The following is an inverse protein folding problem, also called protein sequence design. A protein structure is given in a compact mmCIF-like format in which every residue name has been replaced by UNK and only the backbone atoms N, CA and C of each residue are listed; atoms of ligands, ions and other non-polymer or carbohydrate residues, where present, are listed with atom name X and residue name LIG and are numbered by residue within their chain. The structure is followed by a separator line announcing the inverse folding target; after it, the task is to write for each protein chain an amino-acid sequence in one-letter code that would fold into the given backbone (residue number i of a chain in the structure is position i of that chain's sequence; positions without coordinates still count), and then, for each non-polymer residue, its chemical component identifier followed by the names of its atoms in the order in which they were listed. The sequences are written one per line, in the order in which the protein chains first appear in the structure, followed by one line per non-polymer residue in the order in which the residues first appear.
data_IF_382675447455
#
_entry.id   IF_382675447455
#
_cell.length_a   1.000
_cell.length_b   1.000
_cell.length_c   1.000
_cell.angle_alpha   90.00
_cell.angle_beta   90.00
_cell.angle_gamma   90.00
#
_symmetry.space_group_name_H-M   'P 1'
#
loop_
_entity.id
_entity.type
_entity.pdbx_description
1 polymer ?
#
# COMPACT_ATOMS: atom_id res chain seq x y z
N UNK A 1 -21.30 20.14 -5.98
CA UNK A 1 -20.00 20.99 -4.75
C UNK A 1 -18.73 20.98 -5.84
N UNK A 2 -18.09 22.02 -5.73
CA UNK A 2 -16.70 21.28 -6.55
C UNK A 2 -15.80 21.18 -5.13
N UNK A 3 -14.89 20.47 -5.75
CA UNK A 3 -14.02 19.57 -4.65
C UNK A 3 -12.95 21.00 -3.71
N UNK A 4 -12.44 20.45 -3.00
CA UNK A 4 -11.47 21.41 -1.69
C UNK A 4 -10.61 21.27 -2.42
N UNK A 5 -9.87 20.72 -3.24
CA UNK A 5 -8.70 20.73 -4.13
C UNK A 5 -8.81 21.22 -5.56
N UNK A 6 -9.68 21.73 -6.05
CA UNK A 6 -9.83 21.50 -7.52
C UNK A 6 -8.77 22.36 -7.74
N UNK A 7 -7.81 22.41 -8.98
CA UNK A 7 -7.24 23.33 -9.70
C UNK A 7 -5.48 23.29 -8.66
N UNK A 8 -5.37 22.43 -7.69
CA UNK A 8 -4.60 22.53 -7.17
C UNK A 8 -3.46 21.45 -7.18
N UNK A 9 -2.13 21.67 -6.85
CA UNK A 9 -0.91 20.95 -7.20
C UNK A 9 -1.04 19.88 -5.87
N UNK A 10 -0.62 18.70 -5.91
CA UNK A 10 -0.46 17.46 -4.84
C UNK A 10 0.87 16.91 -5.08
N UNK A 11 1.83 17.37 -4.17
CA UNK A 11 3.34 16.55 -4.56
C UNK A 11 3.16 15.25 -3.60
N UNK A 12 3.73 14.28 -4.80
CA UNK A 12 4.02 12.87 -4.34
C UNK A 12 5.16 12.35 -4.72
N UNK A 13 6.05 12.35 -3.31
CA UNK A 13 7.55 12.37 -3.12
C UNK A 13 7.77 11.00 -3.25
N UNK A 14 8.45 10.26 -4.57
CA UNK A 14 8.57 9.01 -5.01
C UNK A 14 9.77 8.50 -5.88
N UNK A 15 10.49 7.83 -5.77
CA UNK A 15 11.37 7.28 -7.22
C UNK A 15 10.68 6.00 -8.50
N UNK A 16 9.25 5.60 -7.81
CA UNK A 16 8.70 4.63 -8.17
C UNK A 16 7.69 4.51 -9.08
N UNK A 17 7.22 5.92 -9.96
CA UNK A 17 6.39 6.14 -10.95
C UNK A 17 5.19 6.46 -10.21
N UNK A 18 4.64 6.30 -9.35
CA UNK A 18 3.47 6.14 -7.91
C UNK A 18 2.53 7.16 -8.41
N UNK A 19 2.77 7.65 -9.17
CA UNK A 19 2.15 8.99 -9.79
C UNK A 19 0.93 8.80 -11.00
N UNK A 20 1.53 7.27 -11.59
CA UNK A 20 0.83 6.75 -12.95
C UNK A 20 -0.47 6.54 -12.16
N UNK A 21 -0.62 5.71 -10.96
CA UNK A 21 -1.58 5.26 -10.25
C UNK A 21 -2.67 6.33 -9.74
N UNK A 22 -1.67 7.12 -9.07
CA UNK A 22 -2.66 7.92 -8.24
C UNK A 22 -3.12 9.37 -9.22
N UNK A 23 -2.15 9.98 -10.20
CA UNK A 23 -3.15 10.93 -10.91
C UNK A 23 -4.80 11.00 -11.09
N UNK A 24 -4.76 9.84 -11.87
CA UNK A 24 -6.52 10.07 -12.63
C UNK A 24 -7.34 10.24 -11.41
N UNK A 25 -7.03 9.16 -10.27
CA UNK A 25 -7.98 9.21 -9.20
C UNK A 25 -8.61 10.70 -8.89
N UNK A 26 -7.20 11.04 -8.79
CA UNK A 26 -7.22 12.60 -8.02
C UNK A 26 -7.43 13.65 -8.80
N UNK A 27 -7.23 13.68 -10.23
CA UNK A 27 -7.62 14.79 -11.04
C UNK A 27 -9.45 14.43 -11.30
N UNK A 28 -9.70 13.28 -11.33
CA UNK A 28 -10.94 13.06 -11.91
C UNK A 28 -12.19 13.66 -10.43
N UNK A 29 -11.82 12.89 -9.49
CA UNK A 29 -12.44 12.91 -7.97
C UNK A 29 -12.04 14.54 -7.57
N UNK A 30 -10.93 14.79 -7.50
CA UNK A 30 -10.42 15.74 -6.84
C UNK A 30 -10.52 17.36 -7.72
N UNK A 31 -10.54 17.10 -9.07
CA UNK A 31 -9.93 18.24 -10.09
C UNK A 31 -8.66 18.95 -9.47
N UNK A 32 -7.23 18.19 -8.80
CA UNK A 32 -6.33 18.37 -8.26
C UNK A 32 -5.50 17.45 -9.52
N UNK A 33 -4.13 18.32 -9.73
CA UNK A 33 -3.06 17.91 -10.36
C UNK A 33 -2.14 16.92 -9.13
N UNK A 34 -1.57 15.45 -9.74
CA UNK A 34 -0.24 15.09 -9.07
C UNK A 34 0.55 15.37 -9.86
N UNK A 35 1.86 15.67 -8.84
CA UNK A 35 3.57 16.09 -9.19
C UNK A 35 4.23 15.12 -8.48
N UNK A 36 4.75 13.96 -9.27
CA UNK A 36 5.93 13.25 -9.05
C UNK A 36 7.09 14.56 -8.72
N UNK A 37 7.57 14.31 -7.51
CA UNK A 37 8.98 14.79 -7.00
C UNK A 37 9.73 13.52 -6.56
N UNK A 38 11.23 13.60 -7.64
CA UNK A 38 12.18 12.39 -7.11
C UNK A 38 13.10 13.09 -6.84
N UNK A 39 13.04 12.23 -5.02
CA UNK A 39 13.41 12.21 -4.02
C UNK A 39 14.01 11.17 -3.75
N UNK A 40 15.08 10.57 -3.43
CA UNK A 40 15.56 9.24 -3.28
C UNK A 40 15.63 8.80 -1.48
N UNK A 41 14.09 8.17 -1.89
CA UNK A 41 13.21 7.34 -0.66
C UNK A 41 14.12 6.27 -0.43
N UNK A 42 15.10 5.98 -1.26
CA UNK A 42 15.84 4.63 -0.76
C UNK A 42 16.51 4.90 0.68
N UNK A 43 16.91 5.44 0.89
CA UNK A 43 17.12 6.63 1.96
C UNK A 43 16.88 5.65 3.20
N UNK A 44 15.46 5.64 3.41
CA UNK A 44 14.36 5.46 4.50
C UNK A 44 13.90 4.25 4.32
N UNK A 45 14.40 3.10 3.63
CA UNK A 45 14.48 1.56 3.00
C UNK A 45 14.06 1.61 1.37
N UNK A 46 14.67 0.27 1.29
CA UNK A 46 14.17 -0.59 0.00
C UNK A 46 13.34 -1.81 -0.18
N UNK A 47 12.56 -2.17 -1.03
CA UNK A 47 11.70 -2.99 -0.98
C UNK A 47 12.69 -4.00 -1.42
N UNK A 48 14.02 -4.07 -1.51
CA UNK A 48 15.18 -5.32 -1.92
C UNK A 48 15.71 -5.64 -0.81
N UNK A 49 15.85 -5.12 0.43
CA UNK A 49 16.78 -5.22 1.45
C UNK A 49 17.54 -5.12 2.13
N UNK A 50 18.34 -3.86 0.85
CA UNK A 50 19.80 -3.46 1.08
C UNK A 50 19.82 -2.27 2.12
N UNK A 51 18.91 -1.24 2.38
CA UNK A 51 18.20 -0.67 2.87
C UNK A 51 17.08 -1.05 4.19
N UNK A 52 17.28 -1.23 5.36
CA UNK A 52 16.31 -1.41 6.33
C UNK A 52 15.51 -0.14 6.62
N UNK A 53 14.33 -0.47 6.96
CA UNK A 53 13.50 0.51 6.97
C UNK A 53 13.19 1.35 8.54
N UNK A 54 13.74 2.09 8.59
CA UNK A 54 13.76 2.90 10.08
C UNK A 54 12.32 3.53 10.48
N UNK A 55 11.28 2.42 11.47
CA UNK A 55 10.14 2.66 11.94
C UNK A 55 8.69 1.90 11.04
N UNK A 56 7.57 2.47 11.21
CA UNK A 56 6.52 1.74 10.40
C UNK A 56 6.55 2.33 9.06
N UNK A 57 5.73 1.67 8.13
CA UNK A 57 5.36 2.25 6.54
C UNK A 57 4.55 3.72 7.19
N UNK A 58 4.03 3.77 7.57
CA UNK A 58 2.90 4.51 7.83
C UNK A 58 3.62 6.29 8.54
N UNK A 59 5.01 6.24 9.21
CA UNK A 59 5.80 6.93 9.54
C UNK A 59 6.71 7.29 8.52
N UNK A 60 7.07 6.13 7.98
CA UNK A 60 8.01 6.41 6.56
C UNK A 60 7.18 7.56 5.66
N UNK A 61 6.20 7.09 5.52
CA UNK A 61 4.96 7.94 4.50
C UNK A 61 4.91 9.26 5.00
N UNK A 62 4.43 9.44 5.98
CA UNK A 62 4.76 10.71 6.59
C UNK A 62 5.88 11.58 6.43
N UNK A 63 6.96 10.64 6.59
CA UNK A 63 8.31 11.61 6.95
C UNK A 63 8.74 11.49 5.70
N UNK A 64 8.62 11.20 4.45
CA UNK A 64 8.56 11.55 2.81
C UNK A 64 7.87 12.87 2.72
N UNK A 65 6.50 12.80 3.03
CA UNK A 65 5.54 14.48 3.51
C UNK A 65 6.30 15.45 3.69
N UNK A 66 6.95 15.39 5.17
CA UNK A 66 7.78 16.53 5.31
C UNK A 66 8.97 16.76 5.03
N UNK A 67 9.52 15.74 4.51
CA UNK A 67 10.80 15.90 3.48
C UNK A 67 10.79 16.63 2.06
N UNK A 68 9.89 16.36 1.59
CA UNK A 68 9.19 17.10 0.44
C UNK A 68 8.59 18.92 0.94
N UNK A 69 8.16 19.00 1.99
CA UNK A 69 7.73 20.35 1.95
C UNK A 69 9.43 21.13 2.73
N UNK A 70 10.26 20.46 3.78
CA UNK A 70 11.71 21.13 4.23
C UNK A 70 12.37 21.29 2.90
N UNK A 71 12.46 20.31 1.69
CA UNK A 71 12.86 21.16 0.36
C UNK A 71 12.64 21.72 -0.74
N UNK A 72 11.09 22.03 -0.91
CA UNK A 72 10.26 22.97 -1.64
C UNK A 72 9.58 24.20 -0.88
N UNK A 73 9.71 23.86 0.65
CA UNK A 73 9.19 25.07 1.39
C UNK A 73 7.49 25.67 1.23
N UNK A 74 7.49 26.52 1.78
CA UNK A 74 5.69 26.78 1.50
C UNK A 74 5.44 27.32 0.13
N UNK A 75 5.54 27.21 -0.51
CA UNK A 75 5.03 26.79 -1.96
C UNK A 75 4.20 25.35 -1.88
N UNK A 76 4.53 24.85 -1.22
CA UNK A 76 3.59 23.22 -1.04
C UNK A 76 2.60 23.73 -0.40
N UNK A 77 1.60 23.45 -0.58
CA UNK A 77 0.51 23.17 0.12
C UNK A 77 -0.31 21.62 0.52
N UNK A 78 0.00 20.85 -0.55
CA UNK A 78 -0.33 19.67 -0.26
C UNK A 78 0.56 18.52 -0.30
N UNK A 79 0.76 17.54 0.45
CA UNK A 79 1.88 16.32 0.11
C UNK A 79 0.91 15.57 0.10
N UNK A 80 1.06 13.77 -0.76
CA UNK A 80 0.74 12.97 -0.64
C UNK A 80 1.87 12.15 -0.61
N UNK A 81 2.35 11.00 0.63
CA UNK A 81 3.18 9.88 1.15
C UNK A 81 2.59 8.45 0.69
N UNK A 82 3.37 7.62 -0.23
CA UNK A 82 3.48 6.40 -0.43
C UNK A 82 4.37 5.38 -0.15
N UNK A 83 3.97 4.54 0.85
CA UNK A 83 4.49 3.28 1.30
C UNK A 83 3.33 2.40 1.20
N UNK A 84 4.13 0.55 1.23
CA UNK A 84 3.93 -0.19 1.02
C UNK A 84 4.77 -1.68 1.73
N UNK A 85 4.02 -2.56 1.74
CA UNK A 85 4.70 -3.73 2.59
C UNK A 85 4.01 -4.86 2.23
N UNK A 86 4.77 -6.23 1.88
CA UNK A 86 4.54 -7.56 1.52
C UNK A 86 4.80 -8.47 2.99
N UNK A 87 3.68 -9.18 2.83
CA UNK A 87 3.83 -10.43 4.15
C UNK A 87 2.68 -11.49 4.46
N UNK A 88 2.58 -11.63 4.98
CA UNK A 88 1.52 -12.75 5.64
C UNK A 88 -0.03 -12.00 5.70
N UNK A 89 -1.28 -12.15 5.72
CA UNK A 89 -2.65 -11.84 5.83
C UNK A 89 -2.69 -11.29 7.56
N UNK A 90 -3.02 -10.29 7.74
CA UNK A 90 -3.21 -9.89 9.52
C UNK A 90 -4.29 -10.91 9.91
N UNK A 91 -5.43 -11.56 9.07
CA UNK A 91 -6.13 -12.95 10.18
C UNK A 91 -5.96 -13.85 9.13
N UNK A 92 -5.10 -13.98 8.70
CA UNK A 92 -4.79 -15.21 7.43
C UNK A 92 -3.66 -15.64 7.17
N UNK A 93 -2.75 -15.98 8.45
CA UNK A 93 -1.09 -15.80 8.36
C UNK A 93 -0.57 -16.73 7.36
N UNK A 94 -0.98 -17.53 6.62
CA UNK A 94 -0.39 -18.17 5.23
C UNK A 94 -0.74 -17.39 4.22
N UNK A 95 -1.57 -16.38 3.93
CA UNK A 95 -1.86 -15.91 2.73
C UNK A 95 -0.75 -14.82 2.68
N UNK A 96 -0.50 -14.66 1.20
CA UNK A 96 0.50 -13.28 1.08
C UNK A 96 -0.28 -12.28 1.27
N UNK A 97 -0.06 -11.15 1.32
CA UNK A 97 -0.77 -9.96 1.34
C UNK A 97 0.12 -8.24 0.55
N UNK A 98 -0.37 -7.76 0.02
CA UNK A 98 0.01 -6.30 -0.38
C UNK A 98 -0.85 -5.46 0.96
N UNK A 99 -0.07 -4.68 1.82
CA UNK A 99 -0.74 -3.47 2.30
C UNK A 99 0.32 -2.41 1.84
N UNK A 100 -0.52 -1.32 1.41
CA UNK A 100 -0.63 -0.07 0.69
C UNK A 100 -0.83 1.12 1.49
N UNK A 101 0.03 1.93 1.90
CA UNK A 101 -0.79 3.54 2.86
C UNK A 101 -0.64 4.59 1.79
N UNK A 102 -1.61 5.27 2.03
CA UNK A 102 -1.34 6.36 1.42
C UNK A 102 -1.57 7.69 2.79
N UNK A 103 -0.85 8.63 2.91
CA UNK A 103 -0.21 9.71 3.71
C UNK A 103 -0.44 11.09 3.04
N UNK A 104 -1.57 12.00 3.25
CA UNK A 104 -1.55 13.40 2.88
C UNK A 104 -1.95 14.39 4.29
N UNK A 105 -1.42 15.28 3.67
CA UNK A 105 -1.37 15.94 4.71
C UNK A 105 -1.64 17.21 3.75
N UNK A 106 -2.56 18.07 4.22
CA UNK A 106 -3.02 19.24 3.85
C UNK A 106 -2.67 20.64 4.84
N UNK A 107 -1.61 21.40 4.35
CA UNK A 107 -0.51 22.43 5.44
C UNK A 107 -2.09 23.57 5.79
N UNK A 108 -2.40 23.88 4.45
CA UNK A 108 -3.60 25.05 4.25
C UNK A 108 -4.76 25.03 5.26
N UNK A 109 -5.04 23.67 5.56
CA UNK A 109 -6.53 23.72 6.53
C UNK A 109 -5.11 22.51 7.42
N UNK A 110 -4.49 22.80 7.85
CA UNK A 110 -3.89 22.21 9.45
C UNK A 110 -4.18 20.79 9.26
N UNK A 111 -4.18 19.86 8.98
CA UNK A 111 -4.71 18.29 8.96
C UNK A 111 -4.13 17.35 8.19
N UNK A 112 -3.32 16.41 8.65
CA UNK A 112 -3.16 15.20 8.25
C UNK A 112 -4.08 14.10 7.87
N UNK A 113 -4.17 13.15 7.36
CA UNK A 113 -5.11 11.76 6.68
C UNK A 113 -4.16 10.77 6.57
N UNK A 114 -4.38 9.30 6.74
CA UNK A 114 -3.85 8.01 6.19
C UNK A 114 -5.00 6.99 5.87
N UNK A 115 -5.01 6.43 4.45
CA UNK A 115 -5.85 5.75 4.31
C UNK A 115 -4.86 4.65 4.23
N UNK A 116 -5.18 3.09 4.52
CA UNK A 116 -4.44 1.96 4.20
C UNK A 116 -5.16 0.81 3.36
N UNK A 117 -4.59 -0.29 2.49
CA UNK A 117 -5.60 -0.74 2.06
C UNK A 117 -4.76 -2.25 2.08
N UNK A 118 -5.27 -3.20 2.14
CA UNK A 118 -4.73 -4.84 2.34
C UNK A 118 -5.45 -5.92 1.14
N UNK A 119 -4.57 -6.30 0.55
CA UNK A 119 -5.16 -6.80 -0.85
C UNK A 119 -4.13 -7.85 -0.97
N UNK A 120 -5.17 -9.40 -1.57
CA UNK A 120 -4.60 -10.54 -1.44
C UNK A 120 -4.39 -10.72 -3.10
N UNK A 121 -4.64 -9.81 -3.86
CA UNK A 121 -3.50 -9.93 -5.51
C UNK A 121 -2.55 -9.46 -5.54
N UNK A 122 -1.76 -10.23 -4.63
CA UNK A 122 -0.13 -10.26 -5.30
C UNK A 122 0.26 -11.70 -5.50
N UNK A 123 1.30 -11.15 -6.24
CA UNK A 123 2.27 -11.95 -6.84
C UNK A 123 3.96 -12.20 -6.04
N UNK A 124 3.59 -11.91 -4.70
CA UNK A 124 5.07 -11.77 -4.31
C UNK A 124 5.27 -13.47 -3.42
N UNK A 125 6.11 -13.57 -4.21
CA UNK A 125 6.71 -15.16 -3.93
C UNK A 125 8.39 -14.60 -4.07
N UNK A 126 8.78 -15.44 -3.19
CA UNK A 126 10.47 -16.09 -3.35
C UNK A 126 10.74 -17.20 -3.45
N UNK A 127 12.03 -18.10 -4.09
CA UNK A 127 12.18 -19.03 -4.23
C UNK A 127 13.45 -19.46 -4.77
N UNK A 128 14.45 -20.39 -4.00
CA UNK A 128 15.50 -20.91 -4.40
C UNK A 128 15.51 -21.94 -5.56
N UNK A 129 16.10 -21.65 -6.77
CA UNK A 129 15.87 -21.77 -8.03
C UNK A 129 17.70 -22.78 -8.36
N UNK A 130 17.75 -23.97 -8.92
CA UNK A 130 19.23 -24.33 -9.15
C UNK A 130 18.96 -24.84 -10.65
N UNK A 131 17.69 -24.32 -11.61
CA UNK A 131 17.67 -25.14 -12.97
C UNK A 131 17.32 -23.56 -13.68
N UNK A 132 17.39 -23.67 -14.68
CA UNK A 132 16.63 -23.01 -15.94
C UNK A 132 14.89 -23.13 -15.79
N UNK A 133 15.34 -24.56 -15.55
CA UNK A 133 13.64 -25.20 -15.85
C UNK A 133 12.51 -24.31 -14.47
N UNK A 134 13.67 -24.70 -13.41
CA UNK A 134 13.07 -24.09 -12.12
C UNK A 134 12.69 -22.45 -12.05
N UNK A 135 13.45 -22.28 -12.53
CA UNK A 135 13.80 -20.79 -13.64
C UNK A 135 12.51 -19.86 -14.04
N UNK A 136 12.22 -20.82 -15.23
CA UNK A 136 11.34 -20.39 -15.86
C UNK A 136 9.71 -20.73 -15.25
N UNK A 137 9.50 -21.65 -14.50
CA UNK A 137 8.41 -22.67 -13.86
C UNK A 137 7.66 -20.70 -12.60
N UNK A 138 9.06 -20.62 -11.88
CA UNK A 138 9.14 -19.07 -10.88
C UNK A 138 8.28 -18.23 -11.55
N UNK A 139 9.43 -18.25 -13.10
CA UNK A 139 8.83 -17.11 -13.68
C UNK A 139 7.61 -16.45 -14.03
N UNK A 140 6.95 -17.92 -14.66
CA UNK A 140 6.08 -17.86 -14.97
C UNK A 140 4.54 -17.88 -13.85
N UNK A 141 4.76 -18.40 -12.84
CA UNK A 141 4.16 -18.32 -11.69
C UNK A 141 4.36 -16.62 -11.13
N UNK A 142 5.87 -15.85 -11.39
CA UNK A 142 5.31 -14.77 -11.14
C UNK A 142 4.61 -13.80 -11.96
N UNK A 143 4.15 -14.26 -12.74
CA UNK A 143 3.28 -13.23 -14.01
C UNK A 143 4.61 -12.40 -15.03
N UNK A 144 5.85 -12.81 -14.60
CA UNK A 144 7.08 -12.32 -15.88
C UNK A 144 6.24 -12.53 -17.38
N UNK A 145 7.01 -11.48 -18.12
CA UNK A 145 7.29 -10.33 -17.96
C UNK A 145 6.67 -9.18 -17.45
N UNK A 146 5.40 -9.35 -17.56
CA UNK A 146 4.69 -8.32 -17.12
C UNK A 146 4.94 -7.70 -15.81
N UNK A 147 5.56 -8.92 -14.67
CA UNK A 147 6.37 -8.12 -13.32
C UNK A 147 7.70 -8.96 -13.67
N UNK A 148 8.62 -7.67 -13.23
CA UNK A 148 9.78 -7.73 -13.55
C UNK A 148 10.62 -8.72 -11.73
N UNK A 149 11.51 -9.31 -12.55
CA UNK A 149 12.04 -10.31 -11.18
C UNK A 149 13.77 -9.61 -10.53
N UNK A 150 13.78 -10.28 -9.31
CA UNK A 150 15.58 -10.25 -9.02
C UNK A 150 15.78 -10.95 -8.64
N UNK A 151 17.15 -11.48 -8.83
CA UNK A 151 17.90 -12.55 -8.47
C UNK A 151 18.69 -12.18 -7.57
N UNK A 152 19.31 -13.13 -6.82
CA UNK A 152 20.84 -12.69 -6.11
C UNK A 152 21.22 -14.02 -5.72
N UNK A 153 22.59 -14.57 -5.67
CA UNK A 153 23.16 -15.45 -5.23
C UNK A 153 22.33 -15.66 -3.92
N UNK A 154 22.61 -17.36 -3.50
CA UNK A 154 21.64 -17.86 -2.97
C UNK A 154 22.84 -18.60 -1.41
N UNK A 155 23.92 -17.84 -1.17
CA UNK A 155 24.81 -18.51 0.19
C UNK A 155 24.33 -17.51 0.78
N UNK A 156 24.67 -18.10 2.52
CA UNK A 156 24.75 -17.61 3.39
C UNK A 156 25.24 -16.32 3.69
N UNK A 157 26.59 -16.50 3.12
CA UNK A 157 27.72 -15.51 2.92
C UNK A 157 27.89 -14.29 1.85
N UNK A 158 27.46 -14.73 0.81
CA UNK A 158 27.65 -13.46 -0.38
C UNK A 158 26.10 -13.94 -1.07
N UNK A 159 25.00 -12.58 -0.41
CA UNK A 159 23.99 -12.28 -1.57
C UNK A 159 23.83 -10.99 -2.20
N UNK A 160 25.22 -11.08 -2.88
CA UNK A 160 25.70 -9.84 -3.94
C UNK A 160 26.66 -10.32 -4.65
N UNK A 161 25.90 -10.27 -5.81
CA UNK A 161 24.84 -8.38 -6.23
C UNK A 161 23.49 -9.10 -6.48
N UNK A 162 22.86 -8.22 -6.04
CA UNK A 162 21.57 -8.24 -6.25
C UNK A 162 21.40 -7.64 -7.98
N UNK A 163 20.94 -8.43 -8.82
CA UNK A 163 20.41 -8.08 -9.94
C UNK A 163 18.84 -7.53 -9.97
N UNK A 164 18.57 -6.44 -10.52
CA UNK A 164 17.44 -5.88 -10.79
C UNK A 164 17.18 -5.92 -12.01
N UNK A 165 15.77 -5.21 -12.04
CA UNK A 165 14.79 -4.32 -13.75
C UNK A 165 15.21 -5.87 -14.30
N UNK A 166 14.86 -6.68 -13.77
CA UNK A 166 14.79 -7.87 -15.27
C UNK A 166 13.53 -8.23 -15.68
N UNK A 167 13.33 -7.62 -16.74
CA UNK A 167 11.79 -7.75 -17.28
C UNK A 167 11.76 -8.64 -19.19
N UNK A 168 13.13 -9.00 -19.13
CA UNK A 168 13.13 -9.73 -20.34
C UNK A 168 13.61 -10.59 -20.15
N UNK A 169 13.23 -11.87 -21.09
CA UNK A 169 13.92 -13.28 -21.15
C UNK A 169 15.70 -13.41 -21.46
N UNK A 170 15.90 -12.81 -22.12
CA UNK A 170 17.62 -12.45 -22.56
C UNK A 170 18.02 -11.93 -20.74
N UNK A 171 17.64 -10.58 -20.29
CA UNK A 171 18.27 -10.45 -18.97
C UNK A 171 18.17 -11.18 -18.29
N UNK A 172 16.85 -11.90 -18.15
CA UNK A 172 16.86 -12.83 -16.88
C UNK A 172 18.00 -14.19 -17.29
N UNK A 173 18.13 -14.69 -18.26
CA UNK A 173 19.33 -15.74 -18.44
C UNK A 173 20.61 -15.26 -17.72
N UNK A 174 20.74 -14.19 -18.44
CA UNK A 174 22.14 -13.27 -18.28
C UNK A 174 22.29 -13.12 -16.34
N UNK A 175 21.13 -12.39 -15.76
CA UNK A 175 21.67 -12.96 -14.67
C UNK A 175 21.48 -13.90 -13.86
N UNK A 176 21.12 -14.90 -13.64
CA UNK A 176 20.82 -15.87 -13.36
C UNK A 176 22.53 -16.57 -13.84
N UNK A 177 22.83 -16.61 -14.95
CA UNK A 177 24.04 -17.67 -15.02
C UNK A 177 25.02 -16.75 -14.02
N UNK A 178 24.93 -14.90 -14.12
CA UNK A 178 25.91 -14.79 -13.43
C UNK A 178 25.53 -14.43 -12.00
N UNK A 179 24.42 -14.82 -11.22
CA UNK A 179 24.45 -15.13 -10.08
C UNK A 179 24.11 -16.39 -9.83
N UNK A 180 23.93 -17.45 -10.62
CA UNK A 180 24.53 -19.22 -10.36
C UNK A 180 26.09 -19.13 -10.12
N UNK A 181 26.71 -18.36 -10.82
CA UNK A 181 28.56 -18.37 -10.95
C UNK A 181 29.20 -17.66 -9.63
N UNK A 182 28.17 -17.43 -8.90
CA UNK A 182 28.63 -16.55 -7.70
C UNK A 182 27.78 -17.30 -6.29
N UNK A 183 27.03 -18.38 -6.50
CA UNK A 183 27.04 -19.02 -5.41
C UNK A 183 27.75 -20.19 -5.58
N UNK A 184 28.01 -20.70 -4.01
CA UNK A 184 29.21 -22.02 -3.93
C UNK A 184 28.66 -22.91 -3.99
N UNK A 185 27.44 -23.40 -4.18
CA UNK A 185 25.91 -24.17 -3.87
C UNK A 185 25.54 -24.42 -5.73
N UNK A 186 25.95 -23.37 -6.16
CA UNK A 186 25.34 -23.08 -7.68
C UNK A 186 23.76 -22.70 -7.66
N UNK A 187 22.85 -22.41 -6.50
CA UNK A 187 21.71 -21.82 -6.40
C UNK A 187 21.42 -20.83 -6.56
N UNK A 188 20.73 -19.97 -6.83
CA UNK A 188 20.11 -18.39 -7.46
C UNK A 188 18.95 -18.74 -6.38
N UNK A 189 18.90 -17.34 -5.63
CA UNK A 189 17.38 -16.84 -5.17
C UNK A 189 16.54 -16.02 -5.61
N UNK A 190 15.38 -16.29 -6.55
CA UNK A 190 14.57 -15.91 -7.26
C UNK A 190 13.47 -14.65 -6.02
N UNK A 191 13.21 -13.40 -6.60
CA UNK A 191 12.03 -13.00 -5.95
C UNK A 191 11.04 -12.05 -6.96
N UNK A 192 10.00 -12.65 -6.89
CA UNK A 192 9.36 -11.05 -7.49
C UNK A 192 9.83 -9.32 -7.18
N UNK A 193 10.11 -8.91 -8.30
CA UNK A 193 10.27 -7.38 -8.10
C UNK A 193 8.76 -6.72 -7.82
N UNK A 194 8.52 -6.53 -6.48
CA UNK A 194 7.93 -5.52 -5.80
C UNK A 194 7.92 -4.23 -5.39
N UNK A 195 8.85 -3.55 -6.56
CA UNK A 195 8.55 -2.38 -6.63
C UNK A 195 7.34 -1.52 -7.97
N UNK A 196 6.73 -0.74 -7.46
CA UNK A 196 5.77 -0.32 -8.41
C UNK A 196 5.56 0.04 -9.75
N UNK A 197 6.98 0.83 -10.42
CA UNK A 197 6.85 0.56 -11.65
C UNK A 197 7.41 -0.84 -12.31
N UNK A 198 7.36 -1.63 -11.52
CA UNK A 198 8.14 -3.21 -11.98
C UNK A 198 6.58 -4.39 -12.02
N UNK A 199 5.92 -3.67 -10.99
CA UNK A 199 4.49 -4.09 -10.88
C UNK A 199 3.18 -3.99 -11.05
N UNK A 200 2.81 -4.58 -12.01
CA UNK A 200 1.11 -3.36 -12.71
C UNK A 200 0.29 -3.98 -11.30
N UNK A 201 0.16 -5.15 -10.79
CA UNK A 201 -0.66 -5.98 -9.70
C UNK A 201 -0.50 -4.80 -8.46
N UNK A 202 0.56 -4.40 -7.98
CA UNK A 202 0.53 -3.70 -7.07
C UNK A 202 -0.12 -2.37 -7.66
N UNK A 203 0.55 -1.62 -8.84
CA UNK A 203 0.12 -0.46 -9.48
C UNK A 203 -1.03 -0.61 -9.09
N UNK A 204 -2.04 -1.04 -9.29
CA UNK A 204 -3.38 -1.37 -9.54
C UNK A 204 -4.07 -1.36 -8.00
N UNK A 205 -3.54 -2.13 -7.13
CA UNK A 205 -4.00 -1.70 -5.70
C UNK A 205 -3.74 -0.54 -5.05
N UNK A 206 -2.39 0.37 -5.54
CA UNK A 206 -2.23 2.23 -5.12
C UNK A 206 -3.45 2.44 -6.04
N UNK A 207 -3.68 2.06 -6.99
CA UNK A 207 -4.79 2.95 -7.63
C UNK A 207 -6.73 3.09 -6.84
N UNK A 208 -6.27 1.70 -6.42
CA UNK A 208 -7.55 1.60 -5.75
C UNK A 208 -7.98 1.88 -4.09
N UNK A 209 -6.45 2.09 -3.77
CA UNK A 209 -6.15 3.20 -2.27
C UNK A 209 -6.43 4.95 -2.87
N UNK A 210 -5.82 5.12 -3.70
CA UNK A 210 -5.76 6.22 -4.42
C UNK A 210 -7.25 6.82 -4.65
N UNK A 211 -7.82 6.23 -5.49
CA UNK A 211 -9.41 6.27 -4.94
C UNK A 211 -10.54 6.74 -4.19
N UNK A 212 -10.36 5.17 -3.05
CA UNK A 212 -10.27 6.02 -1.68
C UNK A 212 -9.89 6.88 -1.26
N UNK A 213 -9.52 7.28 -1.23
CA UNK A 213 -8.27 8.47 -0.52
C UNK A 213 -9.16 9.80 -1.13
N UNK A 214 -8.92 9.74 -2.27
CA UNK A 214 -9.63 10.93 -3.22
C UNK A 214 -11.15 10.90 -2.77
N UNK A 215 -12.40 9.93 -2.83
CA UNK A 215 -13.12 9.58 -2.03
C UNK A 215 -13.95 10.56 -0.74
N UNK A 216 -12.31 10.29 0.07
CA UNK A 216 -12.55 10.82 1.31
C UNK A 216 -12.29 11.97 1.67
N UNK A 217 -11.32 12.49 0.70
CA UNK A 217 -10.67 14.04 0.68
C UNK A 217 -12.14 14.83 -0.06
N UNK A 218 -13.00 14.01 -1.01
CA UNK A 218 -14.11 14.72 -1.75
C UNK A 218 -15.05 15.19 -0.86
N UNK A 219 -14.89 14.15 0.36
CA UNK A 219 -16.18 14.51 1.40
C UNK A 219 -16.05 15.64 2.70
N UNK A 220 -16.82 16.16 2.68
CA UNK A 220 -17.09 17.49 3.30
C UNK A 220 -17.42 17.04 4.82
N UNK A 221 -17.26 17.25 5.78
CA UNK A 221 -17.71 17.09 7.41
C UNK A 221 -19.25 17.89 7.45
N UNK A 222 -19.89 17.65 8.12
CA UNK A 222 -21.44 18.15 8.03
C UNK A 222 -21.62 19.52 8.77
N UNK A 223 -20.09 19.49 10.10
CA UNK A 223 -20.79 20.13 10.74
C UNK A 223 -19.48 21.26 10.59
N UNK A 224 -18.31 21.18 9.80
CA UNK A 224 -17.19 22.57 9.50
C UNK A 224 -16.98 22.53 8.05
N UNK A 225 -17.56 21.84 7.41
CA UNK A 225 -17.03 21.74 6.13
C UNK A 225 -15.75 21.25 5.69
N UNK A 226 -15.06 20.93 6.47
CA UNK A 226 -13.71 20.71 6.19
C UNK A 226 -13.40 18.99 5.53
N UNK A 227 -12.97 19.36 4.42
CA UNK A 227 -12.55 17.95 3.42
C UNK A 227 -12.01 16.66 4.42
N UNK A 228 -12.29 15.42 4.26
CA UNK A 228 -11.68 14.42 4.49
C UNK A 228 -12.87 13.57 5.64
N UNK A 229 -13.75 13.86 5.64
CA UNK A 229 -15.17 13.25 6.53
C UNK A 229 -14.82 11.96 5.54
N UNK A 230 -15.35 10.44 6.72
CA UNK A 230 -15.60 9.34 6.87
C UNK A 230 -15.36 8.62 8.46
N UNK A 231 -15.01 7.19 7.64
CA UNK A 231 -14.69 6.20 8.98
C UNK A 231 -13.63 6.74 9.37
N UNK A 232 -13.73 6.78 10.91
CA UNK A 232 -12.40 6.86 12.07
C UNK A 232 -12.32 5.70 12.76
N UNK A 233 -13.13 5.06 12.85
CA UNK A 233 -13.43 3.51 13.95
C UNK A 233 -15.04 3.06 13.46
N UNK A 234 -14.38 1.27 14.26
CA UNK A 234 -15.78 0.55 14.13
C UNK A 234 -15.75 0.23 15.72
N UNK A 235 -16.83 -0.21 15.79
CA UNK A 235 -17.34 -0.05 17.18
C UNK A 235 -18.28 -1.84 17.30
N UNK A 236 -17.61 -2.61 17.87
CA UNK A 236 -18.12 -4.50 17.94
C UNK A 236 -19.48 -4.35 18.83
N UNK A 237 -19.87 -5.87 19.23
CA UNK A 237 -20.81 -5.60 19.49
C UNK A 237 -22.01 -6.27 19.01
N UNK A 238 -22.28 -6.76 17.49
CA UNK A 238 -23.19 -6.66 17.07
C UNK A 238 -23.98 -8.05 17.65
N UNK A 239 -25.56 -7.47 17.88
CA UNK A 239 -25.86 -8.64 18.40
C UNK A 239 -26.46 -10.06 17.73
N UNK A 240 -25.99 -11.64 18.24
CA UNK A 240 -25.99 -12.47 17.79
C UNK A 240 -27.91 -13.03 17.36
N UNK A 241 -28.28 -12.90 16.58
CA UNK A 241 -29.25 -13.68 15.60
C UNK A 241 -30.27 -14.36 16.72
N UNK A 242 -29.98 -15.30 17.32
CA UNK A 242 -30.28 -16.42 18.58
C UNK A 242 -29.96 -16.26 20.03
N UNK A 243 -29.07 -15.66 20.70
CA UNK A 243 -29.23 -15.53 22.22
C UNK A 243 -28.95 -13.97 22.32
N UNK A 244 -28.96 -12.91 21.53
CA UNK A 244 -29.11 -11.84 21.57
C UNK A 244 -27.46 -11.08 22.72
N UNK A 245 -27.16 -12.08 22.72
CA UNK A 245 -25.14 -11.59 23.49
C UNK A 245 -24.36 -10.76 22.15
N UNK A 246 -23.69 -9.82 22.76
CA UNK A 246 -22.98 -9.07 21.74
C UNK A 246 -21.75 -10.31 21.38
N UNK A 247 -21.16 -9.74 20.19
CA UNK A 247 -20.37 -10.52 19.62
C UNK A 247 -19.41 -9.56 19.08
N UNK A 248 -18.03 -10.35 18.93
CA UNK A 248 -16.69 -9.85 17.74
C UNK A 248 -17.01 -8.80 16.57
N UNK A 249 -18.21 -9.46 16.09
CA UNK A 249 -18.62 -8.24 14.83
C UNK A 249 -18.79 -6.71 15.18
N UNK A 250 -18.63 -6.19 14.02
CA UNK A 250 -19.05 -4.62 14.25
C UNK A 250 -20.31 -4.42 14.13
N UNK A 251 -20.70 -3.53 15.15
CA UNK A 251 -22.13 -3.18 15.16
C UNK A 251 -22.12 -1.89 14.92
N UNK A 252 -21.51 -0.76 14.73
CA UNK A 252 -21.02 0.35 14.15
C UNK A 252 -20.04 0.85 13.74
N UNK A 253 -20.28 1.63 12.71
CA UNK A 253 -19.40 2.13 11.94
C UNK A 253 -18.93 3.96 12.49
N UNK A 254 -18.15 4.82 12.92
CA UNK A 254 -17.91 5.54 13.70
C UNK A 254 -17.19 6.68 12.28
N UNK A 255 -18.11 7.59 11.59
CA UNK A 255 -17.59 8.61 10.63
C UNK A 255 -16.88 9.65 11.65
N UNK A 256 -15.79 10.10 11.47
CA UNK A 256 -15.58 12.06 12.19
C UNK A 256 -15.16 12.60 11.02
N UNK A 257 -14.71 14.00 11.67
CA UNK A 257 -13.93 14.92 10.64
C UNK A 257 -12.38 14.98 11.11
N UNK A 258 -11.32 15.29 10.27
CA UNK A 258 -10.24 15.60 10.48
C UNK A 258 -9.79 17.13 11.25
N UNK A 259 -10.42 17.45 11.53
CA UNK A 259 -10.34 19.19 11.41
C UNK A 259 -11.25 19.22 12.81
N UNK A 260 -11.90 18.93 13.15
CA UNK A 260 -13.04 19.40 14.62
C UNK A 260 -13.66 18.08 15.09
N UNK A 261 -14.28 17.97 16.19
CA UNK A 261 -14.77 17.20 16.79
C UNK A 261 -15.82 16.08 16.81
N UNK A 262 -16.21 16.66 15.72
CA UNK A 262 -17.70 16.39 15.26
C UNK A 262 -17.65 14.76 14.92
N UNK A 263 -18.34 13.91 15.28
CA UNK A 263 -18.27 12.28 14.85
C UNK A 263 -20.09 11.67 14.69
N UNK A 264 -20.13 10.87 13.91
CA UNK A 264 -21.29 10.66 13.33
C UNK A 264 -21.14 8.98 13.81
N UNK A 265 -21.95 8.37 14.62
CA UNK A 265 -22.65 7.03 14.64
C UNK A 265 -23.75 6.24 13.09
N UNK A 266 -23.28 5.87 12.61
CA UNK A 266 -23.44 5.08 11.44
C UNK A 266 -23.69 3.57 11.55
N UNK A 267 -24.64 3.23 11.09
CA UNK A 267 -25.03 1.52 10.91
C UNK A 267 -23.66 1.12 10.03
N UNK A 268 -23.64 -0.01 9.95
CA UNK A 268 -22.38 -1.07 9.16
C UNK A 268 -23.26 -0.86 7.73
N UNK A 269 -22.13 -0.43 7.26
CA UNK A 269 -21.98 -0.19 5.29
C UNK A 269 -22.97 -1.64 4.25
N UNK A 270 -22.92 -2.52 5.24
CA UNK A 270 -22.90 -4.00 4.69
C UNK A 270 -24.78 -4.03 5.14
N UNK A 271 -25.52 -3.52 5.56
CA UNK A 271 -26.74 -3.49 6.23
C UNK A 271 -27.47 -4.72 7.41
N UNK A 272 -25.87 -5.37 7.86
CA UNK A 272 -26.21 -6.35 8.52
C UNK A 272 -26.88 -5.88 9.79
N UNK A 273 -27.96 -6.35 10.22
CA UNK A 273 -28.72 -5.83 11.44
C UNK A 273 -28.20 -6.60 12.78
N UNK A 274 -27.70 -8.33 12.71
CA UNK A 274 -27.96 -9.26 13.67
C UNK A 274 -26.47 -9.83 13.57
N UNK A 275 -25.85 -10.30 14.22
CA UNK A 275 -24.43 -11.29 14.02
C UNK A 275 -24.48 -12.77 13.64
N UNK A 276 -24.82 -13.69 12.39
CA UNK A 276 -25.05 -15.17 12.19
C UNK A 276 -24.74 -15.72 13.47
N UNK A 277 -25.10 -16.90 13.75
CA UNK A 277 -24.86 -17.78 15.03
C UNK A 277 -23.42 -18.28 15.15
N UNK A 278 -22.75 -18.49 14.29
CA UNK A 278 -21.87 -18.90 13.77
C UNK A 278 -20.24 -18.35 14.40
N UNK A 279 -20.73 -16.69 14.25
CA UNK A 279 -19.72 -15.81 14.89
C UNK A 279 -20.13 -15.29 16.20
N UNK A 280 -21.15 -15.99 16.94
CA UNK A 280 -21.59 -15.69 18.57
C UNK A 280 -20.73 -16.83 19.41
N UNK A 281 -19.50 -16.21 19.97
CA UNK A 281 -18.70 -17.11 21.48
C UNK A 281 -19.55 -17.68 22.29
N UNK A 282 -20.57 -17.21 22.16
CA UNK A 282 -21.82 -18.06 23.50
C UNK A 282 -22.29 -18.86 22.71
N UNK A 283 -22.93 -19.09 21.44
CA UNK A 283 -23.48 -20.06 20.74
C UNK A 283 -22.93 -20.98 20.52
N UNK A 284 -21.45 -20.58 19.81
CA UNK A 284 -20.61 -21.05 18.84
C UNK A 284 -18.66 -21.21 19.93
N UNK A 285 -18.96 -21.35 21.24
CA UNK A 285 -17.42 -21.29 21.30
C UNK A 285 -16.30 -21.65 20.91
#
# INVERSE_FOLDING_TARGET
MRSAYQGSCIILPTKHAKSLAVAAPFLDILGAGVLEYQLNTDIMGTFSGEVERDGSPMECARRKCLWAFQMLGDKVEYCLGSEGSFGPHPQIPFLPCDQEILYFIDRKRGFELHMTHVSEKTNYHMQAVTSMKELRSFAEAAQFPSHALILRPNDRETQTPIYKDLDTWPALKDAFKKAKDRSHAGTVWAETDMRAQYNPSRMAVIGELATQLAKRLATDCPKCSAPGWGKIRSENGLRCEYCDQPTKMVAFEIYGCTRCDHQEKQSRADGLKAAPQMHCSACNP
#
